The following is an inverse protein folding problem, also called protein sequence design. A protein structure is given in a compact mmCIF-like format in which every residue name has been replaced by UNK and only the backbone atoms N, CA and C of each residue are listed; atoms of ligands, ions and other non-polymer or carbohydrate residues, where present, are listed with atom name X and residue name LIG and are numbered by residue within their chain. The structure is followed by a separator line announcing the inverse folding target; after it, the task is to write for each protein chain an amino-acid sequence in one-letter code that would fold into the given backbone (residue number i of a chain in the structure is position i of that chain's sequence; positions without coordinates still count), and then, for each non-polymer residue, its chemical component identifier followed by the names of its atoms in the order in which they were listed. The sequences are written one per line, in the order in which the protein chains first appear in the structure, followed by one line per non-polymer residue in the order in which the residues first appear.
data_IF_785323765284
#
_entry.id   IF_785323765284
#
_cell.length_a   1.000
_cell.length_b   1.000
_cell.length_c   1.000
_cell.angle_alpha   90.00
_cell.angle_beta   90.00
_cell.angle_gamma   90.00
#
_symmetry.space_group_name_H-M   'P 1'
#
loop_
_entity.id
_entity.type
_entity.pdbx_description
1 polymer ?
#
# COMPACT_ATOMS: atom_id res chain seq x y z
N UNK A 1 11.16 -19.72 9.85
CA UNK A 1 11.07 -18.83 8.81
C UNK A 1 9.56 -18.96 8.33
N UNK A 2 8.88 -17.86 9.02
CA UNK A 2 7.00 -18.32 8.77
C UNK A 2 7.02 -18.40 7.13
N UNK A 3 6.48 -19.11 6.59
CA UNK A 3 5.32 -18.81 5.26
C UNK A 3 4.48 -18.82 5.46
N UNK A 4 3.73 -17.29 5.08
CA UNK A 4 2.31 -16.96 5.35
C UNK A 4 2.13 -17.61 3.69
N UNK A 5 1.26 -18.50 3.92
CA UNK A 5 0.25 -18.50 2.90
C UNK A 5 -1.27 -18.46 3.27
N UNK A 6 -1.60 -17.78 2.20
CA UNK A 6 -3.40 -17.03 2.36
C UNK A 6 -3.52 -18.57 1.97
N UNK A 7 -3.97 -19.29 2.24
CA UNK A 7 -5.31 -20.41 2.10
C UNK A 7 -6.50 -19.96 2.16
N UNK A 8 -7.03 -19.20 1.52
CA UNK A 8 -8.80 -19.07 0.97
C UNK A 8 -9.52 -20.58 0.86
N UNK A 9 -10.58 -20.38 1.33
CA UNK A 9 -11.16 -21.81 1.19
C UNK A 9 -11.90 -21.55 0.16
N UNK A 10 -11.87 -20.54 -0.77
CA UNK A 10 -12.48 -20.92 -2.09
C UNK A 10 -11.42 -20.39 -3.12
N UNK A 11 -10.40 -21.78 -3.68
CA UNK A 11 -10.05 -22.32 -4.51
C UNK A 11 -8.98 -21.60 -5.19
N UNK A 12 -9.12 -20.39 -5.26
CA UNK A 12 -7.99 -19.47 -5.64
C UNK A 12 -6.65 -18.67 -4.63
N UNK A 13 -5.75 -19.92 -5.40
CA UNK A 13 -3.75 -19.80 -5.01
C UNK A 13 -3.61 -17.90 -5.49
N UNK A 14 -4.51 -17.32 -5.91
CA UNK A 14 -3.94 -15.86 -6.46
C UNK A 14 -2.90 -14.97 -5.17
N UNK A 15 -2.63 -15.76 -4.18
CA UNK A 15 -2.42 -14.87 -2.81
C UNK A 15 -0.66 -15.08 -3.18
N UNK A 16 -0.27 -15.61 -4.29
CA UNK A 16 1.16 -15.51 -4.35
C UNK A 16 1.72 -14.23 -5.05
N UNK A 17 0.79 -13.39 -5.62
CA UNK A 17 1.24 -12.18 -6.28
C UNK A 17 0.94 -10.87 -5.55
N UNK A 18 0.52 -11.16 -4.57
CA UNK A 18 -0.14 -9.56 -3.48
C UNK A 18 0.19 -9.87 -2.45
N UNK A 19 0.67 -8.51 -1.75
CA UNK A 19 1.22 -7.94 -0.77
C UNK A 19 0.53 -6.91 -0.35
N UNK A 20 -0.05 -6.98 0.60
CA UNK A 20 -1.09 -5.76 1.37
C UNK A 20 -0.89 -5.70 3.00
N UNK A 21 -1.06 -4.34 3.37
CA UNK A 21 -1.11 -4.28 5.16
C UNK A 21 -2.32 -2.88 5.17
N UNK A 22 -2.13 -2.76 5.91
CA UNK A 22 -3.02 -1.76 6.33
C UNK A 22 -3.05 -1.16 8.32
N UNK A 23 -3.11 0.20 7.95
CA UNK A 23 -2.82 0.70 9.14
C UNK A 23 -4.03 1.65 9.82
N UNK A 24 -4.59 1.32 10.80
CA UNK A 24 -5.58 2.24 11.34
C UNK A 24 -5.15 3.20 12.88
N UNK A 25 -5.28 4.65 12.20
CA UNK A 25 -4.90 5.91 12.84
C UNK A 25 -5.41 5.71 14.51
N UNK A 26 -5.03 5.37 15.53
CA UNK A 26 -5.42 5.25 16.07
C UNK A 26 -5.67 6.71 17.29
N UNK A 27 -4.13 7.35 17.39
CA UNK A 27 -4.22 9.20 17.58
C UNK A 27 -3.47 9.84 16.86
N UNK A 28 -3.99 10.83 16.79
CA UNK A 28 -2.97 12.11 16.28
C UNK A 28 -2.89 13.08 17.44
N UNK A 29 -1.60 13.08 17.82
CA UNK A 29 -1.36 13.64 19.32
C UNK A 29 0.24 14.52 19.47
N UNK A 30 0.13 15.84 19.15
CA UNK A 30 0.92 16.67 18.79
C UNK A 30 1.07 17.84 20.07
N UNK A 31 2.22 17.74 20.95
CA UNK A 31 2.11 19.18 21.61
C UNK A 31 2.90 20.17 20.93
N UNK A 32 3.31 19.79 19.55
CA UNK A 32 4.09 20.16 18.70
C UNK A 32 2.79 20.86 17.50
N UNK A 33 1.50 20.71 17.66
CA UNK A 33 0.23 21.05 16.66
C UNK A 33 0.85 20.32 15.46
N UNK A 34 1.84 19.55 15.07
CA UNK A 34 1.89 19.18 13.56
C UNK A 34 1.99 17.60 14.15
N UNK A 35 1.70 16.42 12.97
CA UNK A 35 1.92 15.09 12.61
C UNK A 35 1.90 14.69 11.41
N UNK A 36 3.41 13.76 11.41
CA UNK A 36 3.34 13.15 9.99
C UNK A 36 3.37 11.24 9.98
N UNK A 37 2.72 11.14 9.27
CA UNK A 37 2.15 9.73 8.51
C UNK A 37 2.71 9.17 7.66
N UNK A 38 3.53 7.90 7.46
CA UNK A 38 4.43 7.79 6.71
C UNK A 38 3.97 6.41 6.49
N UNK A 39 3.72 6.21 5.80
CA UNK A 39 3.64 4.21 4.86
C UNK A 39 3.77 3.94 3.44
N UNK A 40 4.64 3.09 3.91
CA UNK A 40 4.73 2.46 2.25
C UNK A 40 5.94 1.00 2.53
N UNK A 41 6.26 0.82 1.08
CA UNK A 41 7.10 -0.40 0.83
C UNK A 41 8.44 0.01 0.67
N UNK A 42 9.41 -0.62 1.06
CA UNK A 42 10.64 -0.38 0.80
C UNK A 42 11.37 -1.45 0.41
N UNK A 43 12.86 -1.24 -0.20
CA UNK A 43 13.50 -2.48 -0.69
C UNK A 43 15.06 -1.82 -0.48
N UNK A 44 16.32 -2.55 -1.22
CA UNK A 44 17.78 -1.74 -0.76
C UNK A 44 17.83 -0.87 -1.92
N UNK A 45 17.39 -0.57 -2.81
CA UNK A 45 17.25 -0.16 -3.75
C UNK A 45 16.16 0.89 -4.31
N UNK A 46 15.02 1.23 -3.87
CA UNK A 46 13.90 1.37 -3.93
C UNK A 46 12.74 1.84 -2.86
N UNK A 47 11.87 2.86 -2.06
CA UNK A 47 11.23 3.67 -1.66
C UNK A 47 10.15 4.07 -2.19
N UNK A 48 8.78 3.43 -2.10
CA UNK A 48 7.33 3.96 -2.60
C UNK A 48 6.64 4.37 -1.11
N UNK A 49 6.40 5.47 -0.75
CA UNK A 49 5.61 6.02 0.51
C UNK A 49 4.56 7.16 0.53
N UNK A 50 3.33 6.69 1.08
CA UNK A 50 2.47 7.45 1.26
C UNK A 50 3.16 8.73 2.27
N UNK A 51 3.50 9.81 2.30
CA UNK A 51 3.54 10.81 3.40
C UNK A 51 2.14 11.64 3.15
N UNK A 52 1.84 12.04 4.74
CA UNK A 52 0.66 12.76 5.31
C UNK A 52 1.53 13.85 6.21
N UNK A 53 1.79 14.94 6.09
CA UNK A 53 2.37 15.71 6.59
C UNK A 53 0.50 16.65 7.50
N UNK A 54 0.66 16.58 8.47
CA UNK A 54 -0.63 17.70 8.67
C UNK A 54 -0.43 18.07 9.86
N UNK A 55 -1.76 19.10 10.00
CA UNK A 55 -1.40 20.10 11.41
C UNK A 55 -2.80 19.64 12.26
N UNK A 56 -3.08 19.85 13.34
CA UNK A 56 -3.92 19.72 14.41
C UNK A 56 -4.51 21.03 14.83
N UNK A 57 -5.24 21.09 13.46
CA UNK A 57 -6.27 22.59 13.32
C UNK A 57 -6.62 23.05 14.67
N UNK A 58 -6.13 24.03 15.45
CA UNK A 58 -6.55 24.85 15.77
C UNK A 58 -6.51 26.64 15.27
N UNK A 59 -5.72 26.68 14.14
CA UNK A 59 -5.71 27.80 13.10
C UNK A 59 -6.37 27.58 11.44
N UNK A 60 -7.55 28.23 11.48
CA UNK A 60 -8.41 27.48 9.70
C UNK A 60 -7.19 28.81 9.11
N UNK A 61 -6.79 29.42 9.51
CA UNK A 61 -5.60 30.68 8.52
C UNK A 61 -4.57 30.08 8.49
N UNK A 62 -3.99 28.92 8.46
CA UNK A 62 -2.66 28.72 7.97
C UNK A 62 -2.72 28.38 6.68
N UNK A 63 -1.66 28.88 5.98
CA UNK A 63 -1.98 28.95 4.45
C UNK A 63 -0.67 27.38 4.07
N UNK A 64 -0.06 26.69 5.65
CA UNK A 64 0.58 25.71 5.08
C UNK A 64 -0.30 24.36 4.78
N UNK A 65 -0.16 23.91 3.65
CA UNK A 65 -0.22 23.20 2.70
C UNK A 65 -0.23 21.59 3.10
N UNK A 66 -1.11 20.82 3.87
CA UNK A 66 -1.46 19.62 4.51
C UNK A 66 -1.17 18.63 3.28
N UNK A 67 0.58 18.68 2.64
CA UNK A 67 0.76 17.67 1.81
C UNK A 67 0.79 16.60 1.96
N UNK A 68 0.11 15.50 1.16
CA UNK A 68 -0.35 14.46 0.96
C UNK A 68 0.61 13.85 -0.58
N UNK A 69 1.51 13.26 -0.27
CA UNK A 69 2.24 13.02 -1.19
C UNK A 69 2.70 11.36 -1.53
N UNK A 70 2.64 11.36 -2.63
CA UNK A 70 3.64 9.74 -2.94
C UNK A 70 4.94 10.18 -3.20
N UNK A 71 6.16 9.54 -2.22
CA UNK A 71 7.05 9.89 -2.63
C UNK A 71 8.07 8.52 -3.38
N UNK A 72 8.58 8.61 -4.58
CA UNK A 72 9.63 7.03 -5.12
C UNK A 72 10.81 7.60 -5.26
N UNK A 73 11.82 6.80 -4.34
CA UNK A 73 12.88 6.51 -5.35
C UNK A 73 13.08 5.84 -5.82
N UNK A 74 14.02 5.83 -7.31
CA UNK A 74 13.62 4.92 -8.22
C UNK A 74 15.57 5.14 -8.95
N UNK A 75 16.54 4.86 -8.51
CA UNK A 75 17.71 4.96 -9.48
C UNK A 75 17.97 6.26 -9.18
N UNK A 76 17.86 7.22 -8.36
CA UNK A 76 18.13 8.62 -8.27
C UNK A 76 17.36 9.18 -8.82
N UNK A 77 16.45 8.96 -9.23
CA UNK A 77 15.40 9.98 -9.30
C UNK A 77 14.26 9.92 -8.05
N UNK A 78 13.77 11.03 -7.73
CA UNK A 78 12.83 11.51 -6.94
C UNK A 78 11.44 11.81 -7.83
N UNK A 79 10.48 11.27 -7.61
CA UNK A 79 9.08 12.28 -7.64
C UNK A 79 8.00 12.18 -7.02
N UNK A 80 7.20 12.96 -6.50
CA UNK A 80 6.26 13.30 -5.82
C UNK A 80 4.75 13.66 -6.40
N UNK A 81 3.78 12.90 -6.04
CA UNK A 81 2.59 13.03 -6.65
C UNK A 81 1.47 13.61 -5.38
N UNK A 82 1.06 14.52 -5.55
CA UNK A 82 0.48 15.22 -4.44
C UNK A 82 -1.37 14.75 -4.78
N UNK A 83 -1.80 14.20 -3.54
CA UNK A 83 -3.37 13.52 -3.28
C UNK A 83 -4.06 14.77 -2.97
N UNK A 84 -4.59 15.92 -3.91
CA UNK A 84 -5.35 16.63 -3.31
C UNK A 84 -6.52 15.91 -2.45
N UNK A 85 -7.01 17.68 -1.39
CA UNK A 85 -8.15 17.02 -0.36
C UNK A 85 -8.19 15.97 0.73
N UNK A 86 -7.19 14.77 0.90
CA UNK A 86 -7.02 13.84 1.79
C UNK A 86 -6.72 14.15 2.91
N UNK A 87 -7.59 13.97 4.17
CA UNK A 87 -6.97 14.49 5.33
C UNK A 87 -7.27 13.61 6.07
N UNK A 88 -6.51 13.43 7.47
CA UNK A 88 -6.24 11.83 8.00
C UNK A 88 -7.05 12.44 9.32
N UNK A 89 -7.57 11.27 9.98
CA UNK A 89 -8.28 11.47 11.27
C UNK A 89 -8.28 10.69 11.95
N UNK A 90 -8.04 10.44 13.97
CA UNK A 90 -8.25 9.11 14.52
C UNK A 90 -9.30 8.00 13.93
N UNK A 91 -9.16 7.15 12.99
CA UNK A 91 -10.02 5.88 13.13
C UNK A 91 -10.19 5.68 11.32
N UNK A 92 -9.40 6.49 10.87
CA UNK A 92 -8.77 6.31 9.27
C UNK A 92 -8.03 5.42 9.16
N UNK A 93 -8.58 4.46 8.03
CA UNK A 93 -7.64 3.32 7.59
C UNK A 93 -6.71 3.93 6.81
N UNK A 94 -5.48 3.43 6.36
CA UNK A 94 -4.28 3.72 5.56
C UNK A 94 -3.89 2.58 5.07
N UNK A 95 -4.03 2.07 3.67
CA UNK A 95 -3.38 0.46 3.26
C UNK A 95 -2.31 0.93 1.92
N UNK A 96 -1.55 0.03 1.96
CA UNK A 96 -0.43 0.12 1.31
C UNK A 96 -0.50 -1.18 0.43
N UNK A 97 -0.17 -1.94 -0.74
CA UNK A 97 0.18 -3.00 -1.52
C UNK A 97 0.75 -2.58 -2.61
N UNK A 98 1.30 -4.04 -2.70
CA UNK A 98 2.05 -4.45 -4.31
C UNK A 98 1.04 -5.43 -4.91
N UNK A 99 1.41 -4.75 -6.66
CA UNK A 99 0.94 -6.54 -6.81
C UNK A 99 2.32 -7.12 -7.80
N UNK A 100 2.26 -7.94 -8.14
CA UNK A 100 3.49 -8.62 -8.61
C UNK A 100 3.06 -9.55 -9.63
N UNK A 101 3.12 -8.86 -10.79
CA UNK A 101 3.18 -9.57 -12.73
C UNK A 101 3.59 -11.20 -12.30
N UNK A 102 2.30 -11.91 -12.91
CA UNK A 102 2.23 -13.23 -13.01
C UNK A 102 4.01 -13.61 -13.73
N UNK A 103 4.67 -14.77 -13.32
CA UNK A 103 5.44 -15.18 -13.77
C UNK A 103 5.78 -15.42 -15.52
N UNK A 104 4.56 -15.67 -16.07
CA UNK A 104 4.34 -15.75 -17.72
C UNK A 104 4.62 -14.64 -18.24
N UNK A 105 4.02 -13.34 -17.64
CA UNK A 105 4.41 -12.26 -17.85
C UNK A 105 5.34 -11.51 -17.08
N UNK A 106 6.37 -11.92 -16.54
CA UNK A 106 7.97 -11.65 -16.22
C UNK A 106 8.74 -10.46 -16.66
N UNK A 107 8.07 -10.02 -17.82
CA UNK A 107 8.63 -8.66 -18.45
C UNK A 107 7.51 -7.48 -18.28
N UNK A 108 6.53 -7.48 -17.26
CA UNK A 108 5.77 -6.38 -16.82
C UNK A 108 6.51 -6.24 -15.52
N UNK A 109 6.59 -5.14 -15.40
CA UNK A 109 6.98 -4.83 -13.47
C UNK A 109 5.56 -4.34 -12.51
N UNK A 110 6.23 -4.86 -11.46
CA UNK A 110 5.42 -4.49 -10.13
C UNK A 110 4.86 -3.19 -9.95
N UNK A 111 3.84 -2.94 -9.35
CA UNK A 111 3.19 -1.83 -8.76
C UNK A 111 2.62 -1.77 -7.80
N UNK A 112 3.25 -0.49 -7.17
CA UNK A 112 2.69 -0.27 -5.58
C UNK A 112 1.54 1.16 -5.77
N UNK A 113 0.65 0.32 -4.72
CA UNK A 113 -0.81 0.99 -4.12
C UNK A 113 -1.19 1.55 -3.44
N UNK A 114 -2.05 2.83 -3.23
CA UNK A 114 -2.24 3.11 -1.88
C UNK A 114 -3.82 3.40 -1.32
N UNK A 115 -4.11 2.74 -0.28
CA UNK A 115 -5.76 3.00 -0.08
C UNK A 115 -6.34 4.39 1.20
N UNK A 116 -7.15 4.98 1.35
CA UNK A 116 -7.33 5.64 2.03
C UNK A 116 -9.22 5.26 2.56
N UNK A 117 -9.50 4.65 3.59
CA UNK A 117 -10.76 3.87 4.01
C UNK A 117 -11.19 3.12 3.11
N UNK A 118 -10.82 2.18 2.49
CA UNK A 118 -10.34 1.15 2.33
C UNK A 118 -11.13 1.34 0.44
N UNK A 119 -10.34 2.84 0.02
CA UNK A 119 -10.53 2.97 -1.37
C UNK A 119 -9.44 3.42 -2.14
N UNK A 120 -8.79 3.10 -3.03
CA UNK A 120 -7.43 2.81 -3.52
C UNK A 120 -7.56 4.74 -3.85
N UNK A 121 -6.60 6.15 -3.45
CA UNK A 121 -5.85 6.60 -3.77
C UNK A 121 -4.72 7.10 -4.90
N UNK A 122 -5.36 8.11 -5.58
CA UNK A 122 -4.17 8.05 -6.79
C UNK A 122 -4.21 6.97 -7.79
N UNK A 123 -3.20 6.94 -8.35
CA UNK A 123 -2.51 5.62 -9.47
C UNK A 123 -1.40 4.71 -9.07
N UNK A 124 -1.74 3.41 -9.31
CA UNK A 124 -0.87 2.36 -8.82
C UNK A 124 1.30 3.26 -9.62
N UNK A 125 2.36 2.73 -8.70
CA UNK A 125 3.26 3.35 -8.96
C UNK A 125 4.57 2.48 -9.89
N UNK A 126 4.54 2.50 -10.52
CA UNK A 126 5.23 1.19 -10.86
C UNK A 126 6.82 1.25 -10.72
N UNK A 127 6.89 0.08 -10.26
CA UNK A 127 8.33 -0.40 -9.32
C UNK A 127 9.36 -1.14 -10.46
N UNK A 128 10.63 -0.91 -10.37
CA UNK A 128 11.43 -1.54 -11.06
C UNK A 128 11.18 -3.36 -10.77
N UNK A 129 11.16 -3.93 -12.32
CA UNK A 129 10.89 -4.95 -12.21
C UNK A 129 12.53 -6.11 -11.37
N UNK A 130 13.75 -5.56 -11.68
CA UNK A 130 14.40 -6.63 -10.41
C UNK A 130 14.66 -5.56 -9.17
N UNK A 131 13.13 -5.08 -8.54
CA UNK A 131 13.26 -4.67 -7.09
C UNK A 131 12.58 -5.58 -6.76
N UNK A 132 13.24 -6.84 -5.65
CA UNK A 132 12.62 -7.95 -4.87
C UNK A 132 12.66 -7.32 -3.66
N UNK A 133 12.44 -8.23 -2.57
CA UNK A 133 11.90 -8.15 -1.14
C UNK A 133 11.64 -6.80 -0.52
N UNK A 134 10.62 -6.23 -0.96
CA UNK A 134 9.77 -4.97 -0.39
C UNK A 134 9.55 -5.87 0.85
N UNK A 135 9.62 -4.66 1.78
CA UNK A 135 9.35 -4.63 3.12
C UNK A 135 8.20 -3.59 3.62
N UNK A 136 6.99 -3.65 4.10
CA UNK A 136 6.73 -2.68 4.90
C UNK A 136 7.16 -1.62 5.70
N UNK A 137 7.14 -0.52 5.81
CA UNK A 137 7.68 0.63 6.89
C UNK A 137 6.54 1.30 7.08
N UNK A 138 6.58 2.20 8.73
CA UNK A 138 5.64 2.97 8.91
C UNK A 138 6.69 3.51 9.48
N UNK A 139 6.41 5.28 9.40
CA UNK A 139 7.11 6.56 10.13
C UNK A 139 6.41 7.53 10.89
N UNK A 140 6.51 7.46 12.10
CA UNK A 140 5.32 8.23 12.89
C UNK A 140 5.95 9.74 13.72
N UNK A 141 5.50 10.87 13.37
CA UNK A 141 5.72 11.68 14.24
C UNK A 141 4.54 12.44 14.97
N UNK A 142 3.93 12.49 16.25
CA UNK A 142 2.97 13.01 16.65
C UNK A 142 1.91 12.22 16.44
N UNK A 143 1.96 11.13 16.05
CA UNK A 143 0.49 9.99 15.67
C UNK A 143 0.99 8.81 16.79
N UNK A 144 0.05 7.65 16.55
CA UNK A 144 0.19 6.40 16.75
C UNK A 144 -0.39 5.94 16.14
N UNK A 145 -0.35 4.21 15.92
CA UNK A 145 -1.32 3.67 14.60
C UNK A 145 -0.88 2.10 15.61
N UNK A 146 -1.76 1.21 14.75
CA UNK A 146 -2.23 -0.01 14.88
C UNK A 146 -2.20 -0.38 13.67
N UNK A 147 -1.87 -1.63 13.30
CA UNK A 147 -1.05 -1.87 11.73
C UNK A 147 -1.55 -3.81 11.76
N UNK A 148 -2.35 -4.21 10.44
CA UNK A 148 -2.58 -5.57 10.41
C UNK A 148 -2.07 -5.99 9.03
N UNK A 149 -1.47 -6.94 8.84
CA UNK A 149 -0.46 -7.58 8.28
C UNK A 149 -1.56 -8.61 7.28
N UNK A 150 -2.59 -8.83 8.19
CA UNK A 150 -3.33 -10.57 7.56
C UNK A 150 -3.92 -10.42 8.33
N UNK A 151 -5.62 -11.56 8.03
CA UNK A 151 -6.23 -11.78 9.01
C UNK A 151 -6.20 -13.13 10.29
N UNK A 152 -5.81 -12.62 11.27
CA UNK A 152 -5.35 -13.00 12.33
C UNK A 152 -6.78 -13.39 13.03
N UNK A 153 -7.88 -14.28 12.49
CA UNK A 153 -9.54 -14.90 12.76
C UNK A 153 -9.89 -13.81 13.77
N UNK A 154 -9.94 -12.30 14.19
CA UNK A 154 -11.13 -11.71 14.40
C UNK A 154 -10.70 -10.26 13.86
N UNK A 155 -9.68 -9.80 13.25
CA UNK A 155 -9.96 -8.22 12.41
C UNK A 155 -9.51 -9.08 11.02
N UNK A 156 -10.09 -8.86 10.01
CA UNK A 156 -9.92 -9.12 8.80
C UNK A 156 -9.32 -7.33 8.40
N UNK A 157 -8.97 -7.62 6.77
CA UNK A 157 -8.72 -6.53 5.85
C UNK A 157 -9.90 -5.71 5.89
N UNK A 158 -10.31 -4.31 6.43
CA UNK A 158 -11.06 -3.46 6.06
C UNK A 158 -11.60 -3.03 4.31
N UNK A 159 -10.09 -3.44 3.33
CA UNK A 159 -10.21 -3.64 2.45
C UNK A 159 -10.60 -4.82 1.50
N UNK A 160 -11.52 -4.71 0.49
CA UNK A 160 -11.63 -6.19 0.02
C UNK A 160 -10.71 -6.22 -1.27
N UNK A 161 -9.30 -7.13 -0.57
CA UNK A 161 -8.07 -6.80 -1.74
C UNK A 161 -8.75 -8.05 -2.89
N UNK A 162 -9.95 -9.38 -2.57
CA UNK A 162 -10.75 -9.65 -3.68
C UNK A 162 -10.76 -9.09 -4.96
N UNK A 163 -11.82 -8.89 -4.43
CA UNK A 163 -12.54 -7.60 -5.72
C UNK A 163 -11.71 -6.69 -6.29
N UNK A 164 -10.48 -6.43 -5.53
CA UNK A 164 -9.21 -5.55 -5.93
C UNK A 164 -8.30 -6.44 -6.81
N UNK A 165 -8.26 -7.77 -6.78
CA UNK A 165 -7.03 -8.27 -7.50
C UNK A 165 -8.03 -8.53 -8.68
N UNK A 166 -9.45 -9.37 -8.59
CA UNK A 166 -10.39 -9.02 -9.91
C UNK A 166 -10.56 -8.07 -10.55
N UNK A 167 -10.01 -6.46 -10.29
CA UNK A 167 -10.38 -5.52 -11.01
C UNK A 167 -8.73 -5.50 -11.16
N UNK A 168 -8.00 -5.76 -10.88
CA UNK A 168 -6.19 -5.36 -11.41
C UNK A 168 -6.19 -6.61 -12.33
N UNK A 169 -6.58 -7.74 -12.24
CA UNK A 169 -6.65 -9.17 -13.75
C UNK A 169 -7.43 -8.49 -14.86
N UNK A 170 -8.38 -8.12 -14.79
CA UNK A 170 -9.28 -7.47 -15.91
C UNK A 170 -8.52 -6.11 -16.58
N UNK A 171 -7.82 -5.60 -15.61
CA UNK A 171 -7.53 -3.62 -16.29
C UNK A 171 -6.02 -4.44 -16.77
N UNK A 172 -5.14 -4.93 -15.74
CA UNK A 172 -3.80 -4.90 -16.28
C UNK A 172 -3.15 -6.50 -16.94
N UNK A 173 -3.75 -7.77 -16.66
CA UNK A 173 -3.31 -8.73 -16.56
C UNK A 173 -4.31 -9.95 -16.21
N UNK A 174 -4.06 -11.02 -17.55
CA UNK A 174 -6.05 -11.84 -18.06
C UNK A 174 -5.64 -12.70 -17.17
N UNK A 175 -6.80 -13.08 -16.86
CA UNK A 175 -6.83 -14.31 -15.88
C UNK A 175 -6.28 -15.82 -16.83
N UNK A 176 -5.84 -15.76 -17.87
CA UNK A 176 -4.74 -16.88 -18.62
C UNK A 176 -3.59 -16.77 -18.47
N UNK A 177 -2.97 -15.58 -17.54
CA UNK A 177 -1.74 -15.14 -17.83
C UNK A 177 -1.37 -15.87 -16.07
N UNK A 178 -2.28 -16.23 -15.25
CA UNK A 178 -1.73 -16.86 -14.35
C UNK A 178 -2.63 -18.54 -14.18
N UNK A 179 -3.29 -18.72 -14.89
CA UNK A 179 -3.61 -20.39 -15.17
C UNK A 179 -2.54 -20.79 -16.23
N UNK A 180 -1.83 -20.27 -16.77
CA UNK A 180 -0.86 -20.52 -17.64
C UNK A 180 0.41 -21.53 -16.58
N UNK A 181 0.63 -20.63 -15.33
CA UNK A 181 1.74 -20.93 -14.76
C UNK A 181 1.28 -22.00 -13.06
N UNK A 182 -0.15 -22.23 -12.82
CA UNK A 182 -0.10 -23.51 -12.19
C UNK A 182 -0.18 -24.70 -13.05
N UNK A 183 0.00 -24.76 -14.40
CA UNK A 183 0.31 -26.10 -15.15
C UNK A 183 1.50 -25.70 -15.63
N UNK A 184 2.86 -25.07 -15.05
CA UNK A 184 3.84 -25.22 -15.39
C UNK A 184 4.87 -25.82 -14.11
N UNK A 185 4.31 -25.85 -12.91
CA UNK A 185 4.81 -25.88 -11.56
C UNK A 185 4.73 -27.95 -11.67
N UNK A 186 3.66 -28.39 -12.37
CA UNK A 186 3.92 -29.97 -12.03
C UNK A 186 4.96 -30.75 -12.94
#
# INVERSE_FOLDING_TARGET
MARNYFISDVGYEFSKFFYFYETKIIQLQGDDLRYVVEIGLKNDNSEVKLCIDGENISDPESDDDVGVCINYDKNDKEGVVDIEGLTLKEGDFLGCGIVFPPRSNSEESPFVFFTHNKKQIGKGIVVDKGSSNFRPFICLKSASVDTNFGCDMENCFNFNVLLFQHFVSNEYYSEEDFEKEEMEED
#
